data_IF_397029381510
#
_entry.id   IF_397029381510
#
_cell.length_a   1.000
_cell.length_b   1.000
_cell.length_c   1.000
_cell.angle_alpha   90.00
_cell.angle_beta   90.00
_cell.angle_gamma   90.00
#
_symmetry.space_group_name_H-M   'P 1'
#
loop_
_entity.id
_entity.type
_entity.pdbx_description
1 polymer ?
#
# COMPACT_ATOMS: atom_id res chain seq x y z
N UNK A 1 -3.58 -8.21 -17.84
CA UNK A 1 -2.35 -8.09 -17.39
C UNK A 1 -2.67 -7.15 -15.93
N UNK A 2 -2.69 -7.60 -15.14
CA UNK A 2 -3.28 -7.54 -13.57
C UNK A 2 -2.13 -7.26 -12.97
N UNK A 3 -1.79 -5.80 -12.55
CA UNK A 3 -0.54 -5.20 -12.41
C UNK A 3 -0.84 -4.71 -10.75
N UNK A 4 -2.12 -4.52 -10.66
CA UNK A 4 -2.69 -4.28 -9.18
C UNK A 4 -2.54 -4.91 -8.28
N UNK A 5 -0.88 -5.25 -7.11
CA UNK A 5 -1.57 -6.03 -6.07
C UNK A 5 -2.16 -5.35 -4.81
N UNK A 6 -3.66 -5.21 -5.09
CA UNK A 6 -3.95 -4.75 -4.03
C UNK A 6 -4.25 -5.07 -2.67
N UNK A 7 -4.02 -6.28 -2.81
CA UNK A 7 -4.17 -7.26 -1.79
C UNK A 7 -3.31 -7.06 -0.69
N UNK A 8 -1.60 -6.32 -1.29
CA UNK A 8 -0.71 -6.35 -0.24
C UNK A 8 -0.87 -5.08 0.72
N UNK A 9 -1.73 -4.00 -0.08
CA UNK A 9 -1.18 -2.96 0.74
C UNK A 9 -2.82 -3.24 1.85
N UNK A 10 -3.83 -4.15 1.81
CA UNK A 10 -4.83 -4.97 2.65
C UNK A 10 -4.10 -5.14 3.57
N UNK A 11 -3.40 -6.77 3.28
CA UNK A 11 -2.26 -7.77 3.93
C UNK A 11 -1.64 -6.62 4.95
N UNK A 12 -0.65 -6.10 4.39
CA UNK A 12 0.11 -5.37 5.39
C UNK A 12 -0.48 -4.35 6.80
N UNK A 13 -1.52 -3.95 6.30
CA UNK A 13 -2.66 -2.95 6.84
C UNK A 13 -2.84 -4.22 7.96
N UNK A 14 -3.28 -5.26 7.61
CA UNK A 14 -4.23 -6.40 8.73
C UNK A 14 -2.81 -6.72 9.50
N UNK A 15 -1.91 -6.92 8.76
CA UNK A 15 -0.85 -7.74 9.70
C UNK A 15 -0.09 -6.57 11.08
N UNK A 16 -0.43 -5.10 11.04
CA UNK A 16 -0.39 -4.25 11.81
C UNK A 16 -1.01 -3.66 12.73
N UNK A 17 -2.20 -4.73 12.74
CA UNK A 17 -3.46 -4.41 13.58
C UNK A 17 -4.20 -3.27 12.88
N UNK A 18 -4.00 -2.41 11.62
CA UNK A 18 -4.44 -1.24 11.34
C UNK A 18 -5.97 -1.41 10.72
N UNK A 19 -7.02 -0.52 11.06
CA UNK A 19 -7.56 0.07 10.21
C UNK A 19 -7.78 0.26 8.76
N UNK A 20 -9.01 1.15 8.22
CA UNK A 20 -8.88 1.66 6.66
C UNK A 20 -8.59 2.80 6.72
N UNK A 21 -9.27 3.37 8.10
CA UNK A 21 -8.82 4.93 8.51
C UNK A 21 -7.74 5.08 8.95
N UNK A 22 -7.05 4.33 9.68
CA UNK A 22 -5.59 4.47 9.75
C UNK A 22 -4.78 4.76 8.84
N UNK A 23 -4.52 4.05 7.99
CA UNK A 23 -4.05 3.98 6.53
C UNK A 23 -4.38 5.64 6.31
N UNK A 24 -6.02 5.64 6.40
CA UNK A 24 -6.45 7.26 5.61
C UNK A 24 -5.62 8.21 6.20
N UNK A 25 -5.68 8.16 7.19
CA UNK A 25 -5.01 9.25 8.04
C UNK A 25 -3.55 9.27 7.86
N UNK A 26 -2.56 8.12 7.29
CA UNK A 26 -1.14 8.05 7.20
C UNK A 26 -1.31 8.63 5.30
N UNK A 27 -1.72 8.13 4.75
CA UNK A 27 -2.03 8.46 3.40
C UNK A 27 -2.82 10.12 3.24
N UNK A 28 -3.28 10.80 3.81
CA UNK A 28 -4.14 11.96 4.09
C UNK A 28 -5.14 11.72 2.74
N UNK A 29 -5.70 10.97 3.07
CA UNK A 29 -6.89 10.32 2.63
C UNK A 29 -8.54 10.22 3.31
N UNK A 30 -9.31 9.45 2.68
CA UNK A 30 -10.78 8.80 2.97
C UNK A 30 -10.31 7.66 2.93
N UNK A 31 -11.17 7.05 4.47
CA UNK A 31 -11.37 5.17 4.27
C UNK A 31 -12.01 5.08 3.16
N UNK A 32 -13.08 5.45 2.52
CA UNK A 32 -13.80 5.21 1.40
C UNK A 32 -12.39 5.08 0.26
N UNK A 33 -11.44 5.90 0.07
CA UNK A 33 -10.42 5.99 -0.62
C UNK A 33 -9.35 4.50 -0.58
N UNK A 34 -9.13 4.20 0.73
CA UNK A 34 -8.54 3.34 1.11
C UNK A 34 -8.91 2.07 0.57
N UNK A 35 -10.61 1.63 0.70
CA UNK A 35 -11.03 0.85 0.92
C UNK A 35 -11.13 0.31 -1.05
N UNK A 36 -11.24 1.41 -1.87
CA UNK A 36 -11.58 1.43 -3.20
C UNK A 36 -10.42 0.55 -3.57
N UNK A 37 -9.11 1.07 -3.33
CA UNK A 37 -7.45 0.99 -3.47
C UNK A 37 -7.11 -1.14 -2.95
N UNK A 38 -7.98 -1.33 -1.99
CA UNK A 38 -8.30 -2.83 -1.73
C UNK A 38 -9.01 -3.49 -2.24
N UNK A 39 -10.13 -2.66 -3.15
CA UNK A 39 -10.67 -3.47 -3.90
C UNK A 39 -10.11 -3.55 -5.62
N UNK A 40 -9.43 -2.93 -5.67
CA UNK A 40 -9.07 -3.11 -6.83
C UNK A 40 -9.89 -1.87 -8.11
N UNK A 41 -10.99 -1.29 -7.62
CA UNK A 41 -11.68 -0.38 -7.95
C UNK A 41 -11.44 0.60 -8.48
N UNK A 42 -10.40 1.22 -7.90
CA UNK A 42 -9.13 2.50 -8.22
C UNK A 42 -7.81 1.68 -7.81
N UNK A 43 -7.14 2.32 -9.01
CA UNK A 43 -5.48 2.80 -8.91
C UNK A 43 -5.21 3.60 -7.83
N UNK A 44 -4.02 3.44 -6.98
CA UNK A 44 -3.33 4.19 -6.10
C UNK A 44 -2.60 5.07 -6.97
N UNK A 45 -2.15 6.33 -6.53
CA UNK A 45 -1.31 7.06 -6.84
C UNK A 45 0.33 6.56 -6.95
N UNK A 46 1.42 6.90 -7.70
CA UNK A 46 2.54 6.37 -7.09
C UNK A 46 2.96 7.59 -5.76
N UNK A 47 3.11 9.02 -5.63
CA UNK A 47 3.12 9.60 -4.33
C UNK A 47 2.59 8.84 -2.86
N UNK A 48 1.56 8.26 -2.91
CA UNK A 48 0.59 6.86 -2.07
C UNK A 48 1.63 6.11 -1.92
N UNK A 49 2.12 5.24 -2.95
CA UNK A 49 3.01 4.12 -2.40
C UNK A 49 4.61 4.47 -2.35
N UNK A 50 4.65 5.77 -2.48
CA UNK A 50 6.18 6.32 -1.61
C UNK A 50 5.91 6.38 -0.35
N UNK A 51 4.89 7.14 -0.07
CA UNK A 51 4.49 7.13 1.44
C UNK A 51 4.26 5.69 1.94
N UNK A 52 3.38 5.00 1.45
CA UNK A 52 4.13 3.48 2.51
C UNK A 52 4.67 2.57 2.28
N UNK A 53 5.58 2.79 1.13
CA UNK A 53 6.84 2.71 1.22
C UNK A 53 7.87 2.75 2.59
N UNK A 54 7.75 4.08 2.55
CA UNK A 54 8.83 4.49 3.85
C UNK A 54 8.24 4.90 5.56
N UNK A 55 6.20 4.51 5.36
CA UNK A 55 6.00 3.94 6.79
C UNK A 55 5.96 2.64 7.42
N UNK A 56 5.72 2.19 6.47
CA UNK A 56 6.24 0.28 6.72
C UNK A 56 7.45 -0.16 6.29
N UNK A 57 8.31 0.45 6.11
CA UNK A 57 10.11 0.38 5.74
C UNK A 57 10.29 -0.76 4.75
N UNK A 58 9.49 -0.39 3.31
CA UNK A 58 9.52 -1.44 2.28
C UNK A 58 9.83 -0.83 1.13
N UNK A 59 9.69 -1.00 -0.09
CA UNK A 59 10.26 -0.57 -1.34
C UNK A 59 8.85 -0.39 -2.50
N UNK A 60 8.69 0.35 -3.13
CA UNK A 60 7.41 0.31 -3.83
C UNK A 60 7.00 -0.93 -4.78
N UNK A 61 8.42 -1.18 -5.38
CA UNK A 61 8.45 -2.82 -6.18
C UNK A 61 7.66 -3.54 -5.07
N UNK A 62 7.83 -4.12 -3.33
CA UNK A 62 7.06 -4.54 -2.69
C UNK A 62 5.97 -3.99 -2.48
N UNK A 63 5.36 -3.13 -3.07
CA UNK A 63 3.72 -2.66 -2.45
C UNK A 63 3.09 -2.98 -4.01
N UNK A 64 3.92 -2.99 -5.08
CA UNK A 64 3.44 -3.28 -6.74
C UNK A 64 2.96 -4.33 -7.19
N UNK A 65 3.53 -5.56 -6.67
CA UNK A 65 3.68 -6.90 -6.87
C UNK A 65 4.75 -7.19 -7.65
N UNK A 66 5.89 -6.47 -7.48
CA UNK A 66 6.75 -6.91 -8.68
C UNK A 66 8.08 -7.75 -8.32
N UNK A 67 8.68 -7.62 -7.10
CA UNK A 67 8.99 -8.66 -6.16
C UNK A 67 8.65 -9.37 -4.93
N UNK A 68 8.97 -10.71 -4.41
CA UNK A 68 8.53 -11.13 -3.10
C UNK A 68 9.04 -10.74 -2.11
N UNK A 69 10.14 -10.32 -2.38
CA UNK A 69 10.94 -9.88 -0.62
C UNK A 69 11.19 -8.00 -0.50
N UNK A 70 10.40 -8.04 0.42
CA UNK A 70 10.10 -6.70 1.13
C UNK A 70 11.95 -6.32 2.01
N UNK A 71 12.81 -6.30 0.34
CA UNK A 71 13.40 -5.49 0.29
C UNK A 71 13.63 -3.91 0.45
N UNK A 72 13.87 -2.98 1.39
CA UNK A 72 14.22 -1.77 1.11
C UNK A 72 16.13 -1.94 0.61
N UNK A 73 16.53 -1.04 -0.73
CA UNK A 73 17.52 -0.59 -0.88
C UNK A 73 17.66 0.48 -0.02
N UNK A 74 18.65 0.00 1.27
CA UNK A 74 19.59 1.28 1.31
C UNK A 74 21.05 1.68 0.18
N UNK A 75 20.50 2.70 -0.05
CA UNK A 75 22.19 3.60 -0.93
C UNK A 75 22.25 4.38 0.59
#
# INVERSE_FOLDING_TARGET
MDYCNYKRLKDMREAKGLSQTDIAKVLDTTRQQVSKWETGVQMMGVDKYIKLAKYYGTSVDYLLGLVDVAKHSES
#
